data_IF_979500114228
#
_entry.id   IF_979500114228
#
_cell.length_a   1.000
_cell.length_b   1.000
_cell.length_c   1.000
_cell.angle_alpha   90.00
_cell.angle_beta   90.00
_cell.angle_gamma   90.00
#
_symmetry.space_group_name_H-M   'P 1'
#
loop_
_entity.id
_entity.type
_entity.pdbx_description
1 polymer ?
#
# COMPACT_ATOMS: atom_id res chain seq x y z
N UNK A 1 -42.43 5.81 -26.44
CA UNK A 1 -41.72 4.61 -27.01
C UNK A 1 -40.34 5.03 -28.59
N UNK A 2 -39.57 4.74 -28.37
CA UNK A 2 -38.79 3.38 -28.64
C UNK A 2 -37.87 2.95 -27.84
N UNK A 3 -38.13 1.39 -27.63
CA UNK A 3 -37.11 0.34 -27.99
C UNK A 3 -36.08 0.36 -26.49
N UNK A 4 -36.10 -0.18 -25.58
CA UNK A 4 -35.25 -1.02 -25.08
C UNK A 4 -34.26 -2.39 -25.57
N UNK A 5 -32.70 -2.10 -25.93
CA UNK A 5 -32.31 -2.90 -26.36
C UNK A 5 -31.97 -4.33 -26.21
N UNK A 6 -31.67 -5.58 -26.73
CA UNK A 6 -31.87 -6.86 -25.69
C UNK A 6 -29.97 -6.67 -25.54
N UNK A 7 -30.05 -7.63 -24.45
CA UNK A 7 -29.14 -8.26 -23.63
C UNK A 7 -28.88 -9.57 -24.43
N UNK A 8 -27.80 -9.26 -25.47
CA UNK A 8 -27.43 -10.37 -26.08
C UNK A 8 -26.60 -11.39 -25.09
N UNK A 9 -26.96 -12.79 -25.61
CA UNK A 9 -26.88 -14.10 -25.16
C UNK A 9 -25.50 -14.40 -24.63
N UNK A 10 -24.13 -13.60 -25.07
CA UNK A 10 -23.31 -13.64 -25.31
C UNK A 10 -22.46 -13.02 -23.98
N UNK A 11 -23.57 -12.05 -23.85
CA UNK A 11 -23.07 -11.48 -22.33
C UNK A 11 -23.02 -12.20 -20.74
N UNK A 12 -24.78 -12.98 -21.34
CA UNK A 12 -24.62 -14.18 -19.99
C UNK A 12 -23.41 -15.20 -20.54
N UNK A 13 -22.83 -15.64 -21.29
CA UNK A 13 -21.93 -16.41 -21.13
C UNK A 13 -20.34 -16.39 -20.87
N UNK A 14 -20.16 -14.81 -21.18
CA UNK A 14 -18.84 -14.10 -20.41
C UNK A 14 -19.25 -14.32 -19.16
N UNK A 15 -20.04 -13.78 -18.69
CA UNK A 15 -20.40 -13.92 -17.05
C UNK A 15 -20.43 -15.25 -16.49
N UNK A 16 -21.16 -16.63 -17.08
CA UNK A 16 -20.31 -17.33 -16.64
C UNK A 16 -19.24 -18.35 -16.44
N UNK A 17 -18.92 -17.58 -17.53
CA UNK A 17 -17.18 -17.85 -18.01
C UNK A 17 -16.28 -17.28 -16.81
N UNK A 18 -16.46 -16.05 -16.35
CA UNK A 18 -15.89 -15.28 -15.22
C UNK A 18 -16.17 -16.13 -14.30
N UNK A 19 -17.24 -16.14 -13.50
CA UNK A 19 -17.81 -16.80 -12.58
C UNK A 19 -17.23 -18.61 -12.30
N UNK A 20 -17.16 -19.02 -12.94
CA UNK A 20 -16.32 -20.59 -13.76
C UNK A 20 -14.92 -20.28 -12.95
N UNK A 21 -13.93 -19.39 -13.78
CA UNK A 21 -13.10 -19.38 -13.58
C UNK A 21 -12.41 -18.96 -12.16
N UNK A 22 -13.24 -17.76 -11.52
CA UNK A 22 -13.16 -17.51 -10.09
C UNK A 22 -13.58 -18.51 -8.86
N UNK A 23 -14.27 -19.50 -9.05
CA UNK A 23 -14.67 -20.52 -8.34
C UNK A 23 -13.47 -21.95 -9.05
N UNK A 24 -13.09 -21.97 -9.80
CA UNK A 24 -11.69 -22.40 -10.07
C UNK A 24 -10.57 -22.27 -9.33
N UNK A 25 -10.65 -20.75 -9.39
CA UNK A 25 -9.21 -19.99 -8.50
C UNK A 25 -9.26 -20.52 -6.92
N UNK A 26 -10.59 -20.03 -6.42
CA UNK A 26 -10.77 -20.16 -5.19
C UNK A 26 -10.33 -21.82 -4.74
N UNK A 27 -11.00 -22.82 -5.65
CA UNK A 27 -10.84 -24.37 -5.18
C UNK A 27 -9.46 -24.42 -5.30
N UNK A 28 -8.79 -23.84 -6.31
CA UNK A 28 -7.26 -24.59 -6.31
C UNK A 28 -6.34 -24.21 -5.13
N UNK A 29 -6.63 -22.86 -4.79
CA UNK A 29 -6.56 -21.66 -3.34
C UNK A 29 -6.56 -22.95 -2.29
N UNK A 30 -8.09 -23.22 -2.05
CA UNK A 30 -8.60 -23.73 -0.77
C UNK A 30 -7.64 -25.51 -1.04
N UNK A 31 -7.52 -26.51 -2.16
CA UNK A 31 -6.87 -27.24 -2.15
C UNK A 31 -4.99 -27.05 -1.88
N UNK A 32 -4.56 -26.03 -2.27
CA UNK A 32 -3.37 -25.71 -1.67
C UNK A 32 -2.96 -25.47 -0.07
N UNK A 33 -3.87 -24.66 -0.28
CA UNK A 33 -4.27 -24.59 1.54
C UNK A 33 -4.38 -26.06 2.23
N UNK A 34 -5.44 -26.83 2.01
CA UNK A 34 -5.40 -28.18 2.66
C UNK A 34 -3.91 -28.68 2.43
N UNK A 35 -3.51 -29.07 1.64
CA UNK A 35 -2.17 -29.56 1.64
C UNK A 35 -1.41 -29.31 2.43
N UNK A 36 -1.27 -27.98 2.54
CA UNK A 36 0.34 -27.36 3.37
C UNK A 36 -0.35 -27.80 4.76
N UNK A 37 -1.44 -27.57 5.29
CA UNK A 37 -1.88 -28.08 6.56
C UNK A 37 -1.64 -29.35 6.92
N UNK A 38 -1.72 -30.02 5.59
CA UNK A 38 -2.02 -31.60 6.30
C UNK A 38 -0.88 -32.40 6.35
N UNK A 39 0.01 -31.15 5.69
CA UNK A 39 2.15 -31.76 5.53
C UNK A 39 2.25 -30.92 7.02
N UNK A 40 1.59 -29.97 7.19
CA UNK A 40 2.25 -29.50 8.37
C UNK A 40 1.64 -29.89 9.80
N UNK A 41 0.26 -30.39 9.88
CA UNK A 41 -0.36 -31.63 10.68
C UNK A 41 0.63 -32.73 10.86
N UNK A 42 0.78 -33.16 9.59
CA UNK A 42 1.79 -34.49 9.92
C UNK A 42 3.28 -34.24 10.32
N UNK A 43 3.64 -33.25 9.94
CA UNK A 43 4.80 -33.30 10.57
C UNK A 43 5.14 -32.60 12.12
N UNK A 44 3.90 -32.30 12.49
CA UNK A 44 3.61 -32.17 14.24
C UNK A 44 3.54 -33.59 14.70
N UNK A 45 2.57 -34.06 14.24
CA UNK A 45 2.22 -35.92 14.77
C UNK A 45 3.37 -36.51 14.63
N UNK A 46 4.68 -36.54 13.76
CA UNK A 46 6.07 -37.09 13.29
C UNK A 46 6.28 -37.02 14.88
N UNK A 47 6.72 -35.04 15.02
CA UNK A 47 7.40 -34.68 16.01
C UNK A 47 6.50 -34.98 17.56
N UNK A 48 5.12 -35.00 17.73
CA UNK A 48 4.71 -35.38 18.65
C UNK A 48 5.50 -37.01 19.15
N UNK A 49 4.82 -37.90 18.00
CA UNK A 49 5.36 -39.39 18.34
C UNK A 49 6.48 -39.39 18.46
N UNK A 50 7.33 -38.92 17.97
CA UNK A 50 9.09 -38.78 18.22
C UNK A 50 9.32 -38.46 19.97
N UNK A 51 8.52 -37.62 20.53
CA UNK A 51 8.83 -36.90 22.14
C UNK A 51 8.09 -37.59 23.11
N UNK A 52 6.89 -38.70 22.31
CA UNK A 52 6.34 -39.34 23.26
C UNK A 52 6.54 -40.86 23.28
N UNK A 53 6.95 -41.06 22.47
CA UNK A 53 7.35 -42.71 22.14
C UNK A 53 8.59 -43.22 23.55
N UNK A 54 7.93 -43.97 23.84
CA UNK A 54 8.43 -44.66 25.69
C UNK A 54 9.95 -45.48 25.06
N UNK A 55 11.01 -44.45 25.75
CA UNK A 55 12.31 -44.88 25.89
C UNK A 55 12.71 -46.24 26.32
N UNK A 56 12.88 -47.07 25.22
CA UNK A 56 12.84 -48.49 26.01
C UNK A 56 14.47 -48.61 25.87
N UNK A 57 14.69 -48.88 27.65
CA UNK A 57 15.99 -48.94 27.72
C UNK A 57 17.04 -49.94 26.79
N UNK A 58 17.07 -50.03 25.77
CA UNK A 58 18.30 -51.23 25.00
C UNK A 58 19.03 -50.57 23.84
N UNK A 59 19.71 -49.89 23.41
CA UNK A 59 21.18 -50.16 22.71
C UNK A 59 22.18 -49.57 21.98
N UNK A 60 23.47 -49.99 21.82
CA UNK A 60 24.55 -49.38 21.30
C UNK A 60 24.19 -49.53 20.25
N UNK A 61 23.76 -48.13 19.83
CA UNK A 61 24.12 -47.50 18.56
C UNK A 61 24.43 -45.79 18.11
N UNK A 62 25.60 -45.34 17.92
CA UNK A 62 25.66 -44.16 17.52
C UNK A 62 25.12 -42.97 16.92
N UNK A 63 23.98 -42.55 17.72
CA UNK A 63 22.52 -42.01 17.22
C UNK A 63 22.82 -40.67 16.51
N UNK A 64 22.86 -40.83 14.98
CA UNK A 64 22.85 -39.99 13.88
C UNK A 64 21.99 -38.61 14.17
N UNK A 65 21.02 -38.50 15.05
CA UNK A 65 20.33 -37.19 15.64
C UNK A 65 21.09 -36.56 16.41
N UNK A 66 21.59 -35.08 15.94
CA UNK A 66 22.41 -34.28 16.89
C UNK A 66 22.11 -33.98 17.51
N UNK A 67 22.67 -34.23 19.06
CA UNK A 67 22.12 -33.93 20.31
C UNK A 67 21.10 -32.52 20.66
N UNK A 68 19.86 -32.45 21.33
CA UNK A 68 19.26 -31.45 21.29
C UNK A 68 19.64 -29.85 21.33
N UNK A 69 20.83 -30.44 22.37
CA UNK A 69 21.72 -29.02 22.91
C UNK A 69 21.99 -28.35 21.49
N UNK A 70 22.66 -29.10 20.54
CA UNK A 70 23.07 -28.68 19.25
C UNK A 70 22.18 -27.58 18.26
N UNK A 71 21.18 -28.61 18.13
CA UNK A 71 19.62 -27.47 17.57
C UNK A 71 19.52 -26.37 18.07
N UNK A 72 19.21 -26.53 19.64
CA UNK A 72 19.14 -25.20 20.75
C UNK A 72 19.94 -24.22 20.49
N UNK A 73 21.30 -24.96 20.20
CA UNK A 73 22.35 -23.38 20.12
C UNK A 73 22.28 -23.41 18.55
N UNK A 74 22.14 -23.98 17.35
CA UNK A 74 21.53 -23.73 16.11
C UNK A 74 20.47 -22.68 15.76
N UNK A 75 19.44 -22.78 16.81
CA UNK A 75 18.24 -22.35 16.31
C UNK A 75 18.66 -20.60 17.02
N UNK A 76 19.36 -20.65 18.20
CA UNK A 76 19.84 -19.58 19.16
C UNK A 76 20.84 -18.41 18.53
N UNK A 77 21.42 -19.26 17.50
CA UNK A 77 22.66 -18.91 16.48
C UNK A 77 21.98 -18.05 15.53
N UNK A 78 20.32 -18.67 14.59
CA UNK A 78 19.77 -18.21 13.74
C UNK A 78 19.33 -17.01 13.97
N UNK A 79 18.65 -17.55 15.26
CA UNK A 79 17.68 -15.84 15.43
C UNK A 79 18.64 -14.64 16.20
N UNK A 80 19.43 -14.82 16.84
CA UNK A 80 20.93 -13.84 17.07
C UNK A 80 21.05 -13.18 15.55
N UNK A 81 21.36 -14.02 14.64
CA UNK A 81 21.55 -14.04 13.25
C UNK A 81 20.78 -12.70 12.28
N UNK A 82 19.32 -12.99 13.20
CA UNK A 82 17.75 -12.44 12.50
C UNK A 82 17.87 -11.16 13.00
N UNK A 83 18.08 -11.05 14.47
CA UNK A 83 17.78 -9.79 14.81
C UNK A 83 19.25 -9.02 14.61
N UNK A 84 20.28 -9.20 14.17
CA UNK A 84 21.10 -8.91 13.95
C UNK A 84 20.93 -8.30 12.46
N UNK A 85 20.59 -8.96 11.54
CA UNK A 85 20.03 -8.38 10.83
C UNK A 85 19.11 -7.27 10.57
N UNK A 86 17.91 -7.78 11.21
CA UNK A 86 16.77 -6.99 11.12
C UNK A 86 17.69 -5.70 11.83
N UNK A 87 18.09 -5.44 13.09
CA UNK A 87 18.82 -4.52 14.17
C UNK A 87 19.62 -3.36 13.10
N UNK A 88 20.27 -3.99 11.60
CA UNK A 88 21.33 -3.46 10.84
C UNK A 88 20.05 -2.73 9.75
N UNK A 89 19.63 -3.30 9.59
CA UNK A 89 18.40 -2.55 8.16
C UNK A 89 17.56 -2.20 9.05
N UNK A 90 17.18 -1.99 10.58
CA UNK A 90 16.54 -0.68 11.21
C UNK A 90 17.36 0.17 11.32
N UNK A 91 18.71 0.61 11.59
CA UNK A 91 19.89 1.42 11.17
C UNK A 91 20.29 1.64 10.25
N UNK A 92 19.91 1.28 9.17
CA UNK A 92 20.19 2.04 7.88
C UNK A 92 18.87 2.60 7.22
N UNK A 93 17.58 1.90 7.62
CA UNK A 93 16.72 2.73 7.44
C UNK A 93 15.93 4.15 8.23
N UNK A 94 16.69 3.57 9.78
CA UNK A 94 16.92 5.42 10.64
C UNK A 94 17.93 6.18 9.96
N UNK A 95 19.52 5.97 9.69
CA UNK A 95 19.88 6.90 9.18
C UNK A 95 19.52 7.36 7.71
N UNK A 96 18.99 6.30 6.87
CA UNK A 96 18.85 7.00 5.65
C UNK A 96 17.75 8.20 5.87
N UNK A 97 16.71 7.73 6.70
CA UNK A 97 15.53 9.07 7.09
C UNK A 97 16.23 10.20 7.94
N UNK A 98 17.49 9.86 8.51
CA UNK A 98 17.93 11.50 9.17
C UNK A 98 18.99 12.23 8.34
N UNK A 99 19.24 11.19 7.28
CA UNK A 99 19.85 12.21 6.12
C UNK A 99 19.15 12.69 5.16
N UNK A 100 17.57 12.40 5.37
CA UNK A 100 16.87 13.02 4.31
C UNK A 100 16.65 14.31 5.22
N UNK A 101 17.45 15.27 5.53
CA UNK A 101 17.27 16.74 5.75
C UNK A 101 16.18 17.49 5.24
N UNK A 102 15.09 17.41 6.24
CA UNK A 102 13.89 18.44 5.68
C UNK A 102 14.49 20.21 6.12
N UNK A 103 14.79 20.28 4.20
CA UNK A 103 14.83 22.24 4.92
C UNK A 103 13.55 22.74 5.02
N UNK A 104 13.80 23.86 4.86
CA UNK A 104 12.22 24.85 5.44
C UNK A 104 11.74 25.08 3.77
N UNK A 105 10.58 24.49 3.98
CA UNK A 105 9.70 24.22 2.78
C UNK A 105 9.63 22.69 2.07
N UNK A 106 8.73 22.71 1.09
CA UNK A 106 8.48 21.77 0.13
C UNK A 106 9.99 21.90 -1.13
N UNK A 107 11.08 21.82 -0.67
CA UNK A 107 12.35 21.19 -1.58
C UNK A 107 12.05 20.03 -2.17
N UNK A 108 11.45 19.80 -3.46
CA UNK A 108 11.61 18.37 -3.99
C UNK A 108 12.51 17.95 -4.47
N UNK A 109 13.00 16.83 -4.04
CA UNK A 109 14.03 16.32 -3.64
C UNK A 109 13.38 15.06 -5.42
N UNK A 110 14.04 14.81 -6.31
CA UNK A 110 13.79 13.75 -7.42
C UNK A 110 13.41 12.43 -6.67
N UNK A 111 14.13 11.94 -5.82
CA UNK A 111 14.23 10.68 -4.84
C UNK A 111 12.86 10.64 -4.44
N UNK A 112 11.72 11.50 -4.06
CA UNK A 112 10.70 12.03 -3.75
C UNK A 112 9.19 12.15 -4.66
N UNK A 113 9.46 12.01 -5.96
CA UNK A 113 8.93 11.87 -7.24
C UNK A 113 8.88 10.55 -7.60
N UNK A 114 10.28 10.03 -8.13
CA UNK A 114 10.31 8.51 -8.58
C UNK A 114 10.36 7.47 -7.75
N UNK A 115 8.90 7.25 -7.21
CA UNK A 115 8.63 5.76 -6.06
C UNK A 115 7.93 4.83 -7.09
N UNK A 116 8.89 3.98 -6.86
CA UNK A 116 8.69 2.42 -7.92
C UNK A 116 7.82 1.93 -6.90
N UNK A 117 6.56 1.10 -7.34
CA UNK A 117 6.11 0.28 -6.05
C UNK A 117 6.54 -1.10 -7.01
N UNK A 118 7.40 -1.91 -6.01
CA UNK A 118 7.88 -3.50 -6.49
C UNK A 118 7.23 -4.47 -6.95
N UNK A 119 7.16 -5.75 -7.13
CA UNK A 119 5.96 -6.61 -7.77
C UNK A 119 6.02 -7.87 -6.83
N UNK A 120 7.18 -7.81 -5.83
CA UNK A 120 7.44 -8.78 -4.95
C UNK A 120 6.12 -7.88 -3.97
N UNK A 121 4.85 -9.51 -3.31
CA UNK A 121 3.95 -9.05 -2.82
C UNK A 121 4.46 -8.70 -1.57
N UNK A 122 5.44 -9.20 -0.55
CA UNK A 122 5.68 -8.45 0.57
C UNK A 122 6.37 -7.18 0.82
N UNK A 123 7.01 -6.84 -0.24
CA UNK A 123 7.58 -5.53 0.23
C UNK A 123 6.75 -4.72 -0.83
N UNK A 124 5.99 -5.45 -1.64
CA UNK A 124 4.76 -4.33 -1.96
C UNK A 124 3.98 -4.14 -1.00
N UNK A 125 3.35 -4.86 -0.06
CA UNK A 125 2.65 -4.47 1.10
C UNK A 125 3.23 -3.52 2.09
N UNK A 126 4.69 -3.44 2.56
CA UNK A 126 5.80 -2.35 3.24
C UNK A 126 5.38 -1.23 1.99
N UNK A 127 5.94 -1.01 1.03
CA UNK A 127 5.46 -0.02 -0.39
C UNK A 127 4.33 1.05 0.59
N UNK A 128 3.08 0.26 -0.01
CA UNK A 128 1.60 0.70 0.65
C UNK A 128 1.68 1.99 1.82
N UNK A 129 2.58 1.00 2.72
CA UNK A 129 2.35 1.52 4.12
C UNK A 129 3.47 2.25 4.37
N UNK A 130 4.61 2.50 3.66
CA UNK A 130 5.53 3.45 3.73
C UNK A 130 5.71 4.75 2.87
N UNK A 131 4.99 4.74 1.75
CA UNK A 131 4.49 5.40 0.90
C UNK A 131 3.59 6.85 1.27
N UNK A 132 2.51 5.69 2.12
CA UNK A 132 1.28 6.42 2.68
C UNK A 132 1.60 7.40 4.09
N UNK A 133 3.16 6.86 4.78
CA UNK A 133 3.20 6.89 6.45
C UNK A 133 4.23 8.08 5.75
N UNK A 134 4.98 7.80 5.22
CA UNK A 134 6.05 9.47 4.00
C UNK A 134 4.69 10.43 4.45
N UNK A 135 4.21 10.33 3.42
CA UNK A 135 2.77 11.54 2.86
C UNK A 135 2.28 12.26 4.28
N UNK A 136 1.98 11.33 5.19
CA UNK A 136 1.47 11.78 6.49
C UNK A 136 2.53 12.63 7.39
N UNK A 137 3.64 11.80 7.20
CA UNK A 137 4.67 12.39 7.83
C UNK A 137 5.91 14.08 7.35
N UNK A 138 5.07 14.53 5.68
CA UNK A 138 5.25 15.78 5.08
C UNK A 138 4.27 16.52 5.52
N UNK A 139 3.08 16.09 5.56
CA UNK A 139 2.47 17.12 5.52
C UNK A 139 1.92 17.56 6.77
N UNK A 140 2.66 16.28 8.45
CA UNK A 140 2.58 16.82 9.36
C UNK A 140 3.78 18.28 9.77
N UNK A 141 4.94 18.02 8.94
CA UNK A 141 5.82 19.60 9.17
C UNK A 141 5.54 20.85 7.76
N UNK A 142 5.08 20.48 7.12
CA UNK A 142 3.97 21.56 6.44
C UNK A 142 2.35 21.47 6.72
N UNK A 143 2.02 21.73 8.10
CA UNK A 143 0.87 22.13 8.43
C UNK A 143 -0.73 22.90 7.69
N UNK A 144 0.46 24.10 7.02
CA UNK A 144 -0.72 24.94 6.64
C UNK A 144 0.32 25.40 5.21
N UNK A 145 -0.03 24.85 3.94
CA UNK A 145 1.10 25.50 3.30
C UNK A 145 -0.10 26.68 2.44
N UNK A 146 -0.81 27.19 3.00
CA UNK A 146 -1.20 28.50 2.64
C UNK A 146 -1.16 30.08 3.81
N UNK A 147 -0.34 28.98 5.02
CA UNK A 147 0.06 30.51 5.85
C UNK A 147 -1.38 30.34 6.74
N UNK A 148 -1.43 30.75 8.10
CA UNK A 148 -2.48 31.03 8.79
C UNK A 148 -4.22 31.31 8.04
N UNK A 149 -4.21 31.76 7.61
CA UNK A 149 -5.63 32.42 6.81
C UNK A 149 -6.43 30.75 6.75
N UNK A 150 -7.44 30.90 7.05
CA UNK A 150 -8.83 29.93 6.95
C UNK A 150 -9.38 30.26 5.71
N UNK A 151 -9.14 30.83 4.69
CA UNK A 151 -9.64 31.13 3.49
C UNK A 151 -9.46 29.81 2.72
N UNK A 152 -10.87 29.51 1.69
CA UNK A 152 -10.63 28.41 0.90
C UNK A 152 -9.38 28.59 -0.43
N UNK A 153 -8.53 27.71 -0.41
CA UNK A 153 -8.16 27.95 -1.22
C UNK A 153 -7.03 26.73 -2.07
N UNK A 154 -6.94 27.04 -3.29
CA UNK A 154 -6.26 25.90 -3.97
C UNK A 154 -4.89 26.38 -4.91
N UNK A 155 -4.07 25.19 -4.74
CA UNK A 155 -2.54 25.69 -5.51
C UNK A 155 -2.27 23.95 -6.10
N UNK A 156 -2.19 24.08 -7.27
CA UNK A 156 -1.18 22.84 -8.09
C UNK A 156 -0.20 23.35 -8.57
N UNK A 157 1.23 22.85 -8.73
CA UNK A 157 2.03 23.05 -8.91
C UNK A 157 2.73 22.33 -9.70
N UNK A 158 3.08 22.36 -11.18
CA UNK A 158 3.60 21.52 -12.10
C UNK A 158 5.47 21.75 -11.91
N UNK A 159 5.91 20.59 -11.34
CA UNK A 159 7.49 20.30 -11.46
C UNK A 159 8.12 20.53 -12.95
N UNK A 160 9.04 21.16 -13.18
CA UNK A 160 9.83 20.66 -14.61
C UNK A 160 10.69 20.02 -14.49
N UNK A 161 10.88 18.82 -14.93
CA UNK A 161 11.99 17.60 -14.89
C UNK A 161 12.94 17.83 -16.64
N UNK A 162 13.95 17.06 -16.49
CA UNK A 162 14.56 17.40 -17.96
C UNK A 162 14.97 16.18 -17.75
N UNK A 163 14.76 15.49 -18.97
CA UNK A 163 14.83 14.12 -19.45
C UNK A 163 15.51 14.54 -20.86
N UNK A 164 15.60 13.58 -21.56
CA UNK A 164 16.92 12.92 -22.44
C UNK A 164 16.28 13.83 -23.90
N UNK A 165 14.65 13.87 -23.83
CA UNK A 165 13.99 14.68 -25.03
C UNK A 165 13.88 15.92 -24.68
N UNK A 166 13.59 16.32 -23.69
CA UNK A 166 13.25 17.66 -23.70
C UNK A 166 12.55 17.94 -22.03
N UNK A 167 12.05 19.06 -22.12
CA UNK A 167 10.99 19.70 -20.51
C UNK A 167 10.29 18.56 -20.38
N UNK A 168 9.72 17.83 -19.11
CA UNK A 168 9.05 17.23 -18.70
C UNK A 168 8.39 17.08 -17.74
N UNK A 169 7.29 16.39 -17.47
CA UNK A 169 6.74 16.89 -16.09
C UNK A 169 7.17 16.20 -14.91
N UNK A 170 7.87 16.44 -13.74
CA UNK A 170 8.45 15.60 -12.87
C UNK A 170 7.47 14.98 -11.79
N UNK A 171 6.69 15.92 -11.81
CA UNK A 171 5.47 15.68 -10.88
C UNK A 171 4.38 16.83 -10.52
N UNK A 172 3.37 16.25 -9.95
CA UNK A 172 2.34 17.55 -9.51
C UNK A 172 2.19 17.59 -8.46
N UNK A 173 2.16 18.54 -7.62
CA UNK A 173 1.69 18.82 -6.19
C UNK A 173 0.39 19.74 -6.14
N UNK A 174 -0.39 19.30 -5.38
CA UNK A 174 -1.76 19.56 -5.50
C UNK A 174 -2.21 19.94 -3.71
N UNK A 175 -2.51 21.26 -3.78
CA UNK A 175 -2.81 21.87 -2.22
C UNK A 175 -4.35 22.11 -2.04
N UNK A 176 -5.05 21.82 -1.54
CA UNK A 176 -6.39 21.75 -1.25
C UNK A 176 -6.25 22.57 0.17
N UNK A 177 -7.47 23.73 0.42
CA UNK A 177 -7.97 24.12 1.91
C UNK A 177 -9.24 24.73 1.14
N UNK A 178 -10.16 24.02 2.16
CA UNK A 178 -11.42 24.49 2.23
C UNK A 178 -12.39 24.38 3.53
N UNK A 179 -13.68 24.98 3.47
CA UNK A 179 -14.13 25.24 5.09
C UNK A 179 -15.42 24.60 4.66
N UNK A 180 -15.65 23.15 5.51
CA UNK A 180 -16.91 22.70 5.14
C UNK A 180 -17.73 22.41 6.51
N UNK A 181 -18.86 23.00 6.87
CA UNK A 181 -19.74 23.01 7.66
C UNK A 181 -20.31 21.46 8.06
N UNK A 182 -19.84 20.96 9.05
CA UNK A 182 -20.13 19.82 9.50
C UNK A 182 -18.94 19.16 10.55
N UNK A 183 -19.96 17.84 11.02
CA UNK A 183 -18.72 16.80 11.60
C UNK A 183 -17.31 16.51 10.94
N UNK A 184 -16.44 16.87 11.17
CA UNK A 184 -15.04 17.01 10.20
C UNK A 184 -14.83 15.09 9.26
N UNK A 185 -15.56 14.12 10.63
CA UNK A 185 -15.29 12.59 10.48
C UNK A 185 -16.38 12.50 9.15
N UNK A 186 -17.67 13.01 9.32
CA UNK A 186 -18.32 12.66 8.49
C UNK A 186 -18.29 13.34 6.87
N UNK A 187 -17.33 14.81 7.04
CA UNK A 187 -17.20 15.04 5.33
C UNK A 187 -15.73 14.57 4.69
N UNK A 188 -15.25 13.86 6.03
CA UNK A 188 -13.81 13.32 5.29
C UNK A 188 -14.19 11.96 4.96
N UNK A 189 -15.45 11.26 4.89
CA UNK A 189 -15.76 10.52 4.71
C UNK A 189 -16.74 10.18 3.06
N UNK A 190 -17.30 11.72 3.40
CA UNK A 190 -17.78 12.00 1.84
C UNK A 190 -16.72 12.24 1.01
N UNK A 191 -15.91 12.98 0.77
CA UNK A 191 -14.49 13.22 0.24
C UNK A 191 -13.82 12.03 -0.07
N UNK A 192 -13.73 11.01 0.60
CA UNK A 192 -13.00 9.62 0.70
C UNK A 192 -13.78 9.01 -0.55
N UNK A 193 -14.85 9.10 -0.87
CA UNK A 193 -15.92 7.84 -1.64
C UNK A 193 -16.00 9.29 -2.66
N UNK A 194 -16.01 10.36 -2.63
CA UNK A 194 -15.96 11.21 -3.54
C UNK A 194 -14.97 11.25 -4.85
N UNK A 195 -13.68 11.09 -4.16
CA UNK A 195 -12.29 10.97 -4.79
C UNK A 195 -11.86 10.10 -5.31
N UNK A 196 -12.95 9.03 -4.93
CA UNK A 196 -12.54 7.43 -5.18
C UNK A 196 -13.62 7.40 -6.75
N UNK A 197 -15.20 8.07 -6.96
CA UNK A 197 -15.81 8.23 -7.89
C UNK A 197 -15.55 7.89 -9.25
N UNK A 198 -15.44 6.45 -9.90
CA UNK A 198 -15.11 6.11 -10.80
C UNK A 198 -15.45 7.02 -12.13
N UNK A 199 -14.04 7.67 -12.50
CA UNK A 199 -13.91 8.05 -14.26
C UNK A 199 -13.67 6.45 -15.21
N UNK A 200 -14.46 7.08 -16.15
CA UNK A 200 -14.71 5.72 -16.79
C UNK A 200 -14.18 3.99 -16.94
N UNK A 201 -12.68 3.76 -16.36
CA UNK A 201 -12.25 2.71 -16.48
C UNK A 201 -11.46 2.91 -14.71
N UNK A 202 -11.98 2.36 -13.52
CA UNK A 202 -10.89 2.81 -12.27
C UNK A 202 -11.71 1.23 -11.77
N UNK A 203 -9.94 0.83 -11.45
CA UNK A 203 -10.24 -0.54 -11.03
C UNK A 203 -9.80 -0.07 -9.15
N UNK A 204 -10.42 -0.61 -8.22
CA UNK A 204 -10.18 -0.45 -6.52
C UNK A 204 -9.66 -1.86 -6.48
N UNK A 205 -8.33 -1.74 -5.94
CA UNK A 205 -8.02 -2.90 -5.11
C UNK A 205 -7.80 -2.12 -3.69
N UNK A 206 -8.69 -3.02 -2.88
CA UNK A 206 -8.60 -2.54 -1.19
C UNK A 206 -7.01 -3.41 -0.72
N UNK A 207 -6.90 -3.24 0.01
CA UNK A 207 -5.31 -3.71 0.60
C UNK A 207 -5.29 -4.38 1.59
N UNK A 208 -6.61 -4.31 2.46
CA UNK A 208 -6.99 -4.44 4.29
C UNK A 208 -8.20 -5.03 3.87
N UNK A 209 -8.18 -6.42 4.99
CA UNK A 209 -9.77 -6.69 4.48
C UNK A 209 -10.55 -6.19 5.81
N UNK A 210 -10.09 -5.08 6.54
CA UNK A 210 -10.29 -4.43 7.55
C UNK A 210 -10.56 -2.96 7.02
N UNK A 211 -11.66 -2.44 6.78
CA UNK A 211 -11.73 -0.95 6.47
C UNK A 211 -11.75 -0.24 7.47
N UNK A 212 -10.93 -0.33 8.74
CA UNK A 212 -10.21 0.28 9.91
C UNK A 212 -9.26 1.03 9.61
N UNK A 213 -8.29 0.72 8.59
CA UNK A 213 -6.96 1.10 8.46
C UNK A 213 -7.10 2.53 7.13
N UNK A 214 -7.91 2.07 6.47
CA UNK A 214 -8.39 3.12 5.24
C UNK A 214 -7.56 3.13 3.96
N UNK A 215 -6.58 2.23 4.34
CA UNK A 215 -5.60 1.60 3.24
C UNK A 215 -6.51 1.52 2.10
N UNK A 216 -5.90 2.05 0.41
CA UNK A 216 -6.58 1.73 -0.61
C UNK A 216 -5.46 1.72 -1.63
N UNK A 217 -5.30 0.86 -3.20
CA UNK A 217 -4.51 1.14 -4.20
C UNK A 217 -5.80 0.74 -5.06
N UNK A 218 -5.63 1.94 -5.50
CA UNK A 218 -6.29 1.96 -7.37
C UNK A 218 -5.31 2.63 -8.54
N UNK A 219 -6.00 2.18 -9.38
CA UNK A 219 -5.32 2.55 -10.78
C UNK A 219 -6.92 3.23 -11.78
N UNK A 220 -6.53 4.11 -12.13
CA UNK A 220 -7.71 5.07 -13.10
C UNK A 220 -6.81 5.22 -14.53
N UNK A 221 -7.74 4.20 -15.62
CA UNK A 221 -7.39 4.49 -17.01
C UNK A 221 -8.09 5.63 -17.56
N UNK A 222 -7.66 6.69 -18.29
CA UNK A 222 -9.11 7.30 -19.15
C UNK A 222 -8.16 7.71 -20.24
N UNK A 223 -8.58 8.36 -21.96
CA UNK A 223 -8.38 8.11 -22.91
C UNK A 223 -6.64 8.72 -23.06
N UNK A 224 -5.97 9.26 -22.07
CA UNK A 224 -4.88 10.32 -22.22
C UNK A 224 -3.76 9.98 -20.90
N UNK A 225 -4.93 9.50 -19.80
CA UNK A 225 -3.71 9.40 -18.33
C UNK A 225 -4.29 8.19 -17.92
N UNK A 226 -3.36 7.85 -16.82
CA UNK A 226 -2.99 6.39 -16.43
C UNK A 226 -2.41 6.38 -15.14
N UNK A 227 -3.32 6.85 -14.13
CA UNK A 227 -3.10 7.14 -12.54
C UNK A 227 -3.42 6.08 -11.65
N UNK A 228 -1.96 6.51 -11.04
CA UNK A 228 -1.96 5.16 -9.91
C UNK A 228 -1.68 5.57 -8.73
N UNK A 229 -2.85 4.93 -7.63
CA UNK A 229 -3.14 5.71 -6.27
C UNK A 229 -2.58 5.18 -5.22
N UNK A 230 -2.04 5.32 -4.27
CA UNK A 230 -1.98 4.54 -2.60
C UNK A 230 -2.97 5.68 -2.13
N UNK A 231 -3.45 5.53 -1.63
CA UNK A 231 -4.15 6.76 -0.78
C UNK A 231 -4.74 5.72 0.71
N UNK A 232 -4.50 6.67 1.95
CA UNK A 232 -4.82 6.43 2.90
C UNK A 232 -5.69 7.38 4.21
N UNK A 233 -6.52 6.93 4.78
CA UNK A 233 -6.78 7.70 5.92
C UNK A 233 -6.40 7.34 6.78
N UNK A 234 -6.11 8.23 8.00
CA UNK A 234 -5.85 8.42 9.21
C UNK A 234 -6.72 9.09 10.03
N UNK A 235 -7.28 8.75 11.01
CA UNK A 235 -8.18 8.91 11.75
C UNK A 235 -7.65 9.55 12.94
N UNK A 236 -7.54 10.77 13.22
CA UNK A 236 -6.88 11.09 15.07
C UNK A 236 -8.46 12.16 15.64
N UNK A 237 -7.73 12.33 16.88
CA UNK A 237 -8.72 13.03 17.91
C UNK A 237 -9.80 14.15 17.32
N UNK A 238 -8.63 15.28 16.73
CA UNK A 238 -9.49 16.39 16.68
C UNK A 238 -9.20 16.52 15.02
N UNK A 239 -8.83 15.53 14.06
CA UNK A 239 -8.40 16.02 12.79
C UNK A 239 -8.39 14.37 12.14
N UNK A 240 -8.94 14.57 10.72
CA UNK A 240 -8.70 13.69 9.87
C UNK A 240 -7.82 13.89 8.86
N UNK A 241 -6.83 12.79 8.25
CA UNK A 241 -5.33 13.42 7.29
C UNK A 241 -5.99 12.22 5.97
N UNK A 242 -6.49 12.94 5.21
CA UNK A 242 -6.25 11.68 3.62
C UNK A 242 -4.80 12.26 3.35
N UNK A 243 -4.26 10.72 2.81
CA UNK A 243 -3.24 10.96 1.94
C UNK A 243 -2.98 10.40 0.77
N UNK A 244 -2.48 10.84 -0.59
CA UNK A 244 -2.22 10.66 -1.99
C UNK A 244 -0.98 10.27 -2.65
N UNK A 245 -0.14 9.02 -2.83
CA UNK A 245 0.93 9.11 -3.45
C UNK A 245 0.13 8.54 -4.95
N UNK A 246 0.86 9.54 -5.77
CA UNK A 246 0.59 9.28 -7.16
C UNK A 246 1.98 8.61 -7.57
N UNK A 247 1.98 7.26 -8.35
CA UNK A 247 2.86 6.49 -8.49
C UNK A 247 3.55 6.69 -9.76
N UNK A 248 4.66 6.70 -10.63
CA UNK A 248 5.45 6.82 -11.75
C UNK A 248 5.76 5.67 -11.84
N UNK A 249 6.39 4.46 -11.37
CA UNK A 249 6.38 2.90 -11.65
C UNK A 249 5.93 2.59 -10.97
N UNK A 250 5.28 1.35 -11.28
CA UNK A 250 4.56 -0.13 -10.44
C UNK A 250 5.35 -1.79 -11.42
N UNK A 251 6.11 -2.03 -10.76
CA UNK A 251 6.53 -3.34 -11.38
C UNK A 251 5.36 -4.30 -11.55
N UNK A 252 4.28 -4.24 -10.88
CA UNK A 252 3.57 -5.52 -11.76
C UNK A 252 2.17 -4.59 -13.00
N UNK A 253 2.84 -3.51 -12.96
CA UNK A 253 2.22 -2.67 -14.69
C UNK A 253 3.10 -2.17 -15.05
N UNK A 254 4.26 -2.36 -15.73
CA UNK A 254 5.13 -1.58 -16.45
C UNK A 254 4.73 -0.42 -17.17
N UNK A 255 5.06 0.39 -17.92
CA UNK A 255 4.13 1.21 -19.15
C UNK A 255 5.08 0.29 -20.09
N UNK A 256 4.58 0.43 -21.11
CA UNK A 256 4.73 -0.13 -22.07
C UNK A 256 5.79 0.49 -23.20
N UNK A 257 7.37 0.09 -23.87
CA UNK A 257 7.81 1.29 -24.67
C UNK A 257 7.24 2.12 -25.71
N UNK A 258 7.27 2.98 -25.65
CA UNK A 258 6.86 3.67 -27.06
C UNK A 258 5.65 3.75 -27.08
N UNK A 259 4.75 3.85 -25.84
CA UNK A 259 3.64 3.98 -25.92
C UNK A 259 3.54 5.54 -25.31
N UNK A 260 2.71 6.28 -25.85
CA UNK A 260 2.27 7.36 -25.25
C UNK A 260 1.81 7.54 -24.00
N UNK A 261 1.79 6.60 -23.01
CA UNK A 261 1.25 6.74 -21.94
C UNK A 261 1.92 8.05 -20.99
N UNK A 262 0.86 9.07 -20.38
CA UNK A 262 1.56 9.67 -19.17
C UNK A 262 0.97 9.39 -18.06
N UNK A 263 1.67 9.11 -16.98
CA UNK A 263 1.26 8.70 -15.71
C UNK A 263 1.63 10.00 -14.80
N UNK A 264 0.81 10.58 -14.09
CA UNK A 264 0.96 11.85 -12.70
C UNK A 264 1.77 10.80 -11.66
N UNK A 265 2.49 11.64 -11.62
CA UNK A 265 3.38 10.88 -10.24
C UNK A 265 3.64 12.63 -8.96
N UNK A 266 3.72 11.66 -7.99
CA UNK A 266 3.98 12.59 -6.51
C UNK A 266 3.28 12.59 -5.57
N UNK A 267 2.49 13.31 -4.63
CA UNK A 267 1.84 13.06 -3.67
C UNK A 267 1.07 14.09 -3.34
N UNK A 268 -0.64 14.07 -2.58
CA UNK A 268 -1.09 14.98 -2.20
C UNK A 268 -1.56 14.99 -0.80
N UNK A 269 -2.04 15.44 -0.07
CA UNK A 269 -2.91 15.08 1.23
C UNK A 269 -3.89 17.09 1.51
N UNK A 270 -4.90 16.13 2.15
CA UNK A 270 -6.08 16.66 2.77
C UNK A 270 -5.86 16.83 4.34
N UNK A 271 -5.95 17.75 4.72
CA UNK A 271 -6.14 18.23 6.09
C UNK A 271 -7.69 18.22 6.91
N UNK A 272 -8.64 17.47 7.62
CA UNK A 272 -9.36 18.10 7.87
C UNK A 272 -9.52 18.07 9.11
N UNK A 273 -9.78 19.45 9.91
CA UNK A 273 -9.55 19.98 11.10
C UNK A 273 -11.20 20.61 12.00
N UNK A 274 -11.01 20.23 13.41
CA UNK A 274 -12.42 20.57 14.02
C UNK A 274 -11.63 22.20 13.85
N UNK A 275 -12.55 23.76 13.73
CA UNK A 275 -11.72 24.61 14.30
C UNK A 275 -12.50 25.33 15.14
N UNK A 276 -12.50 25.83 15.97
CA UNK A 276 -13.43 26.41 16.97
C UNK A 276 -13.57 28.04 16.45
N UNK A 277 -14.62 28.64 16.00
CA UNK A 277 -14.27 30.20 15.89
C UNK A 277 -15.04 30.69 17.46
N UNK A 278 -14.02 31.23 18.26
CA UNK A 278 -14.37 32.26 19.52
C UNK A 278 -15.11 33.27 18.56
N UNK A 279 -16.33 33.45 19.22
CA UNK A 279 -17.23 34.80 18.40
C UNK A 279 -16.98 35.85 19.48
N UNK A 280 -15.81 36.54 19.96
CA UNK A 280 -15.72 37.99 20.57
C UNK A 280 -17.06 38.91 20.20
#
# INVERSE_FOLDING_TARGET
MPRSAPTTAASIEERRHSESLRKRKYRAGKRTELIQLETELRTLQDQLAYLTAPRSSSSLFPSTTPPPAIIARRYNESLKAQVTLQRRLARTMSLWTATQQPRLGPIMRSSWMQSTLLANPAARQQGYRWLSDRVLHTSQRHPHPFGDAVADRVSVVAHRGEDTDGATVAAIEGHYQFTAFGDFRHVSQRLWVANIAPTAVTVIQMLDDQPIDGLMYYHSTNLVTNVRVIARQYIEASRVVLTYTYLAHDECFPMIPGAREWRPHGFAWCVLVHIYIYVY
#
